data_IF_622781979415
#
_entry.id   IF_622781979415
#
_cell.length_a   1.000
_cell.length_b   1.000
_cell.length_c   1.000
_cell.angle_alpha   90.00
_cell.angle_beta   90.00
_cell.angle_gamma   90.00
#
_symmetry.space_group_name_H-M   'P 1'
#
loop_
_entity.id
_entity.type
_entity.pdbx_description
1 polymer ?
#
# COMPACT_ATOMS: atom_id res chain seq x y z
N UNK A 1 31.14 46.70 9.57
CA UNK A 1 32.53 45.68 9.51
C UNK A 1 33.00 45.32 8.43
N UNK A 2 33.82 45.92 7.22
CA UNK A 2 33.94 45.15 6.08
C UNK A 2 34.59 44.00 6.18
N UNK A 3 34.09 42.89 5.88
CA UNK A 3 35.11 41.52 5.99
C UNK A 3 35.72 41.26 4.61
N UNK A 4 37.20 41.81 4.11
CA UNK A 4 37.52 42.08 2.84
C UNK A 4 37.92 40.28 2.64
N UNK A 5 37.50 40.42 1.12
CA UNK A 5 37.89 39.19 0.33
C UNK A 5 38.89 38.17 0.77
N UNK A 6 40.10 38.74 0.71
CA UNK A 6 41.09 38.11 1.27
C UNK A 6 41.34 37.34 2.57
N UNK A 7 40.75 38.19 4.07
CA UNK A 7 40.33 37.47 5.02
C UNK A 7 38.98 36.71 4.78
N UNK A 8 38.15 36.57 3.87
CA UNK A 8 36.75 35.61 3.68
C UNK A 8 37.67 34.30 3.03
N UNK A 9 38.70 34.53 1.56
CA UNK A 9 39.21 33.20 1.57
C UNK A 9 40.54 32.48 2.44
N UNK A 10 40.96 33.41 3.39
CA UNK A 10 41.68 32.44 4.37
C UNK A 10 41.21 31.51 5.38
N UNK A 11 39.87 32.31 6.03
CA UNK A 11 39.43 32.11 6.90
C UNK A 11 38.52 30.43 6.30
N UNK A 12 37.97 30.53 4.96
CA UNK A 12 37.80 29.41 4.34
C UNK A 12 38.73 28.59 4.22
N UNK A 13 40.03 28.41 3.79
CA UNK A 13 41.02 27.81 3.72
C UNK A 13 41.37 27.01 4.89
N UNK A 14 41.66 27.42 5.99
CA UNK A 14 41.84 27.03 7.78
C UNK A 14 40.25 26.35 7.77
N UNK A 15 39.36 26.87 7.71
CA UNK A 15 38.13 25.46 7.54
C UNK A 15 38.37 24.36 6.67
N UNK A 16 38.42 24.62 5.83
CA UNK A 16 38.43 23.17 4.71
C UNK A 16 39.78 22.51 5.34
N UNK A 17 41.31 22.66 5.50
CA UNK A 17 41.88 22.36 6.26
C UNK A 17 41.62 21.09 7.30
N UNK A 18 40.49 22.12 8.44
CA UNK A 18 40.29 21.51 9.85
C UNK A 18 38.91 20.11 9.09
N UNK A 19 38.58 20.25 8.70
CA UNK A 19 37.94 19.52 7.78
C UNK A 19 38.36 17.97 7.24
N UNK A 20 39.55 18.55 6.62
CA UNK A 20 40.13 17.07 6.23
C UNK A 20 41.19 16.41 7.26
N UNK A 21 41.63 17.36 7.84
CA UNK A 21 42.15 16.48 8.98
C UNK A 21 41.27 15.78 10.26
N UNK A 22 40.05 16.45 10.54
CA UNK A 22 39.20 15.90 11.48
C UNK A 22 38.31 14.10 10.92
N UNK A 23 38.14 14.47 9.09
CA UNK A 23 37.90 13.43 8.23
C UNK A 23 39.12 12.21 8.20
N UNK A 24 39.81 12.43 8.47
CA UNK A 24 41.24 11.58 8.32
C UNK A 24 41.04 11.13 10.11
N UNK A 25 40.80 12.07 11.11
CA UNK A 25 40.49 11.20 12.20
C UNK A 25 39.66 10.26 12.42
N UNK A 26 38.28 11.14 12.00
CA UNK A 26 36.77 10.25 11.59
C UNK A 26 37.41 8.83 10.73
N UNK A 27 38.06 8.89 10.07
CA UNK A 27 38.12 7.70 9.31
C UNK A 27 39.15 6.87 9.99
N UNK A 28 40.01 7.36 10.99
CA UNK A 28 41.00 6.48 11.35
C UNK A 28 40.42 5.80 12.81
N UNK A 29 39.31 6.28 13.31
CA UNK A 29 38.19 6.22 14.23
C UNK A 29 37.12 5.10 13.68
N UNK A 30 37.33 4.77 12.37
CA UNK A 30 36.26 3.90 11.45
C UNK A 30 36.84 2.24 11.02
N UNK A 31 37.83 2.07 12.16
CA UNK A 31 38.41 1.16 12.42
C UNK A 31 37.27 0.02 13.88
N UNK A 32 36.08 0.53 13.40
CA UNK A 32 34.90 -0.38 14.28
C UNK A 32 34.96 -1.86 13.95
N UNK A 33 35.55 -2.65 14.79
CA UNK A 33 35.64 -4.02 14.35
C UNK A 33 34.62 -4.67 14.38
N UNK A 34 33.80 -4.09 13.57
CA UNK A 34 32.09 -4.39 13.03
C UNK A 34 32.55 -4.96 11.97
N UNK A 35 33.91 -4.91 11.53
CA UNK A 35 33.93 -6.02 9.58
C UNK A 35 34.07 -6.98 10.34
N UNK A 36 35.14 -6.82 11.25
CA UNK A 36 35.54 -8.68 12.03
C UNK A 36 34.73 -9.39 12.50
N UNK A 37 33.19 -8.38 12.84
CA UNK A 37 31.89 -8.87 12.77
C UNK A 37 31.64 -10.06 12.07
N UNK A 38 31.66 -9.62 10.64
CA UNK A 38 31.22 -10.26 9.59
C UNK A 38 31.75 -11.51 9.18
N UNK A 39 30.94 -12.30 9.52
CA UNK A 39 31.15 -14.21 9.55
C UNK A 39 31.16 -14.41 7.98
N UNK A 40 32.17 -14.58 7.46
CA UNK A 40 32.45 -14.56 5.83
C UNK A 40 31.86 -16.47 5.36
N UNK A 41 32.15 -17.40 6.44
CA UNK A 41 31.14 -18.39 5.76
C UNK A 41 30.82 -18.80 7.67
N UNK A 42 29.07 -19.20 7.44
CA UNK A 42 28.85 -19.77 9.05
C UNK A 42 27.43 -20.93 8.74
N UNK A 43 27.45 -21.78 7.91
CA UNK A 43 26.26 -22.79 7.12
C UNK A 43 25.02 -21.66 7.22
N UNK A 44 25.30 -20.81 6.91
CA UNK A 44 23.80 -20.12 6.58
C UNK A 44 23.45 -21.01 5.45
N UNK A 45 22.16 -20.93 5.53
CA UNK A 45 21.19 -21.51 4.36
C UNK A 45 21.37 -20.93 3.59
N UNK A 46 21.40 -21.00 2.19
CA UNK A 46 21.53 -21.07 1.08
C UNK A 46 19.87 -19.76 0.99
N UNK A 47 20.13 -18.62 0.49
CA UNK A 47 19.03 -17.98 0.65
C UNK A 47 17.76 -18.97 -0.52
N UNK A 48 16.83 -18.21 -0.09
CA UNK A 48 15.73 -19.16 -0.91
C UNK A 48 15.59 -18.11 -2.90
N UNK A 49 15.60 -19.11 -3.58
CA UNK A 49 15.11 -18.80 -4.54
C UNK A 49 14.55 -17.80 -4.50
N UNK A 50 14.60 -16.40 -6.13
CA UNK A 50 13.94 -14.94 -5.65
C UNK A 50 12.89 -15.58 -6.40
N UNK A 51 11.33 -15.29 -5.36
CA UNK A 51 10.09 -15.46 -5.92
C UNK A 51 9.31 -16.41 -4.65
N UNK A 52 10.30 -17.35 -4.33
CA UNK A 52 9.50 -18.46 -2.87
C UNK A 52 8.88 -17.85 -2.08
N UNK A 53 9.08 -16.78 -1.66
CA UNK A 53 8.47 -16.12 -0.90
C UNK A 53 6.83 -15.82 -0.62
N UNK A 54 6.24 -16.13 -2.13
CA UNK A 54 4.64 -16.14 -2.66
C UNK A 54 4.07 -17.10 -3.68
N UNK A 55 2.94 -17.26 -3.17
CA UNK A 55 2.84 -18.39 -4.36
C UNK A 55 2.41 -18.18 -5.55
N UNK A 56 2.67 -19.04 -6.83
CA UNK A 56 2.08 -18.63 -7.94
C UNK A 56 0.53 -17.84 -8.30
N UNK A 57 1.10 -16.75 -8.98
CA UNK A 57 -0.55 -15.82 -9.52
C UNK A 57 -1.44 -16.94 -9.61
N UNK A 58 -1.35 -17.63 -10.28
CA UNK A 58 -2.43 -19.01 -11.18
C UNK A 58 -2.95 -20.37 -9.89
N UNK A 59 -2.41 -19.74 -8.63
CA UNK A 59 -2.35 -20.48 -7.38
C UNK A 59 -3.88 -19.53 -6.66
N UNK A 60 -3.42 -18.85 -6.80
CA UNK A 60 -4.27 -17.44 -6.45
C UNK A 60 -5.36 -17.08 -7.31
N UNK A 61 -5.55 -17.32 -8.17
CA UNK A 61 -6.42 -17.23 -9.34
C UNK A 61 -7.55 -18.55 -9.20
N UNK A 62 -6.62 -19.51 -8.73
CA UNK A 62 -7.76 -20.84 -8.59
C UNK A 62 -8.64 -20.81 -7.53
N UNK A 63 -7.73 -20.10 -6.48
CA UNK A 63 -8.70 -20.04 -5.28
C UNK A 63 -9.76 -19.24 -5.38
N UNK A 64 -9.65 -18.03 -5.94
CA UNK A 64 -10.66 -16.92 -6.29
C UNK A 64 -12.17 -17.56 -7.16
N UNK A 65 -11.16 -18.62 -8.22
CA UNK A 65 -12.28 -19.52 -8.77
C UNK A 65 -13.12 -20.27 -8.42
N UNK A 66 -12.33 -21.03 -7.15
CA UNK A 66 -13.04 -22.15 -6.46
C UNK A 66 -14.50 -21.32 -5.41
N UNK A 67 -13.48 -19.75 -4.90
CA UNK A 67 -14.94 -19.31 -4.33
C UNK A 67 -15.75 -18.56 -4.91
N UNK A 68 -15.75 -18.22 -6.30
CA UNK A 68 -16.33 -17.58 -6.85
C UNK A 68 -17.68 -18.93 -7.82
N UNK A 69 -17.19 -19.89 -7.63
CA UNK A 69 -18.00 -21.07 -7.64
C UNK A 69 -18.97 -21.46 -6.65
N UNK A 70 -18.52 -21.14 -5.49
CA UNK A 70 -19.53 -20.93 -4.09
C UNK A 70 -20.30 -20.02 -4.20
N UNK A 71 -19.79 -18.85 -4.38
CA UNK A 71 -20.97 -17.96 -4.09
C UNK A 71 -22.00 -17.78 -5.48
N UNK A 72 -21.32 -18.25 -7.02
CA UNK A 72 -22.65 -18.14 -7.49
C UNK A 72 -24.02 -19.34 -7.32
N UNK A 73 -23.90 -20.03 -6.69
CA UNK A 73 -25.12 -21.14 -5.87
C UNK A 73 -25.42 -20.01 -5.23
N UNK A 74 -25.26 -19.48 -4.44
CA UNK A 74 -25.45 -18.78 -3.21
C UNK A 74 -26.43 -17.21 -4.33
N UNK A 75 -26.35 -17.41 -5.33
CA UNK A 75 -26.60 -15.54 -5.98
C UNK A 75 -26.21 -14.45 -5.43
N UNK A 76 -24.44 -14.50 -5.14
CA UNK A 76 -23.91 -13.57 -4.87
C UNK A 76 -23.52 -13.08 -6.11
N UNK A 77 -23.62 -11.65 -6.60
CA UNK A 77 -22.65 -10.71 -7.83
C UNK A 77 -21.50 -10.68 -7.28
N UNK A 78 -20.87 -10.59 -6.15
CA UNK A 78 -19.36 -10.66 -5.90
C UNK A 78 -19.22 -9.95 -4.47
N UNK A 79 -17.92 -10.39 -4.11
CA UNK A 79 -17.28 -10.43 -2.88
C UNK A 79 -16.00 -9.29 -2.57
N UNK A 80 -16.59 -8.87 -1.32
CA UNK A 80 -15.62 -7.34 -1.14
C UNK A 80 -15.11 -8.09 0.17
N UNK A 81 -13.64 -7.97 0.26
CA UNK A 81 -12.49 -8.71 1.46
C UNK A 81 -12.33 -7.36 2.06
N UNK A 82 -12.18 -7.10 3.35
CA UNK A 82 -11.24 -5.80 4.13
C UNK A 82 -10.90 -6.50 4.72
N UNK A 83 -10.68 -7.93 5.34
CA UNK A 83 -9.52 -8.36 6.34
C UNK A 83 -8.57 -9.01 5.82
N UNK A 84 -7.19 -8.33 6.44
CA UNK A 84 -5.91 -8.80 6.26
C UNK A 84 -5.64 -10.33 6.02
N UNK A 85 -6.21 -11.02 6.49
CA UNK A 85 -5.96 -12.78 6.26
C UNK A 85 -6.66 -13.17 4.81
N UNK A 86 -7.56 -12.31 4.92
CA UNK A 86 -8.42 -12.87 3.42
C UNK A 86 -7.71 -12.17 2.25
N UNK A 87 -7.41 -10.66 2.00
CA UNK A 87 -7.17 -10.18 1.26
C UNK A 87 -5.78 -10.97 0.60
N UNK A 88 -4.97 -11.35 1.62
CA UNK A 88 -3.34 -11.80 1.48
C UNK A 88 -3.84 -13.11 0.80
N UNK A 89 -5.28 -13.96 1.45
CA UNK A 89 -5.23 -15.40 0.84
C UNK A 89 -5.42 -15.53 -0.35
N UNK A 90 -6.67 -14.58 -0.44
CA UNK A 90 -7.13 -14.43 -1.99
C UNK A 90 -6.27 -13.43 -3.30
N UNK A 91 -5.54 -12.54 -2.88
CA UNK A 91 -4.66 -11.95 -4.15
C UNK A 91 -3.44 -12.14 -4.07
N UNK A 92 -2.75 -12.87 -3.01
CA UNK A 92 -1.21 -12.76 -3.41
C UNK A 92 -0.95 -11.42 -2.40
N UNK A 93 -1.46 -10.38 -2.28
CA UNK A 93 -0.84 -9.28 -2.12
C UNK A 93 -0.63 -8.83 -0.71
N UNK A 94 0.48 -8.92 -0.10
CA UNK A 94 0.94 -8.37 1.19
C UNK A 94 0.70 -7.30 1.67
N UNK A 95 -0.79 -6.53 1.84
CA UNK A 95 -1.02 -5.34 2.15
C UNK A 95 -2.12 -5.75 3.48
N UNK A 96 -1.66 -5.43 4.61
CA UNK A 96 -2.76 -5.13 5.77
C UNK A 96 -3.12 -4.29 5.97
N UNK A 97 -4.26 -3.99 6.46
CA UNK A 97 -5.24 -2.65 6.82
C UNK A 97 -5.19 -1.95 7.88
N UNK A 98 -5.04 -0.91 8.36
CA UNK A 98 -5.18 -0.42 9.52
C UNK A 98 -6.18 1.12 9.23
N UNK A 99 -5.67 2.76 10.01
CA UNK A 99 -6.56 3.53 9.21
C UNK A 99 -6.39 3.63 7.76
N UNK A 100 -5.86 3.28 7.43
CA UNK A 100 -5.65 2.97 6.20
C UNK A 100 -6.43 1.83 5.40
N UNK A 101 -7.92 2.36 5.39
CA UNK A 101 -8.29 0.65 5.19
C UNK A 101 -8.31 0.06 3.99
N UNK A 102 -7.93 -0.83 3.35
CA UNK A 102 -8.11 -1.27 1.97
C UNK A 102 -8.61 -2.46 1.72
N UNK A 103 -9.74 -2.18 0.57
CA UNK A 103 -10.51 -3.35 0.06
C UNK A 103 -9.98 -4.24 -1.17
N UNK A 104 -10.33 -5.24 -1.57
CA UNK A 104 -10.15 -6.09 -2.93
C UNK A 104 -11.47 -6.58 -2.97
N UNK A 105 -12.25 -6.10 -4.67
CA UNK A 105 -13.80 -6.86 -4.86
C UNK A 105 -13.13 -7.76 -6.15
N UNK A 106 -13.74 -9.08 -5.89
CA UNK A 106 -14.11 -10.05 -6.83
C UNK A 106 -15.58 -10.20 -7.18
N UNK A 107 -15.15 -9.95 -8.69
CA UNK A 107 -16.71 -10.08 -9.36
C UNK A 107 -16.86 -11.50 -9.80
N UNK A 108 -18.39 -12.19 -9.54
CA UNK A 108 -18.83 -13.42 -9.86
C UNK A 108 -18.28 -13.65 -11.51
N UNK A 109 -18.52 -12.79 -12.15
CA UNK A 109 -19.04 -13.01 -13.39
C UNK A 109 -17.67 -12.79 -14.34
N UNK A 110 -16.72 -11.93 -14.16
CA UNK A 110 -15.55 -11.56 -14.48
C UNK A 110 -14.47 -12.58 -14.15
N UNK A 111 -13.78 -13.15 -15.04
CA UNK A 111 -12.68 -14.40 -14.59
C UNK A 111 -11.40 -13.40 -14.33
N UNK A 112 -10.53 -13.60 -12.99
CA UNK A 112 -9.17 -13.09 -13.39
C UNK A 112 -9.55 -11.71 -12.49
N UNK A 113 -10.54 -11.04 -12.58
CA UNK A 113 -10.78 -9.47 -12.00
C UNK A 113 -9.92 -9.90 -10.42
N UNK A 114 -9.66 -8.53 -10.35
CA UNK A 114 -9.36 -7.89 -9.04
C UNK A 114 -9.85 -6.29 -9.19
N UNK A 115 -10.38 -6.03 -8.47
CA UNK A 115 -10.74 -4.71 -8.34
C UNK A 115 -10.08 -3.61 -7.22
N UNK A 116 -9.00 -3.02 -6.67
CA UNK A 116 -8.93 -2.72 -5.55
C UNK A 116 -9.35 -0.85 -5.48
N UNK A 117 -8.71 -0.79 -3.59
CA UNK A 117 -9.69 0.43 -3.48
C UNK A 117 -8.47 0.60 -2.31
N UNK A 118 -7.59 1.24 -2.36
CA UNK A 118 -6.25 1.42 -1.55
C UNK A 118 -6.22 3.08 -1.12
N UNK A 119 -5.00 3.41 -0.38
CA UNK A 119 -4.52 4.42 -0.21
C UNK A 119 -3.48 4.58 -1.18
N UNK A 120 -3.00 5.94 -1.45
CA UNK A 120 -1.99 6.29 -2.59
C UNK A 120 -0.75 5.66 -2.49
N UNK A 121 -0.13 5.32 -1.26
CA UNK A 121 0.79 5.14 -0.53
C UNK A 121 1.33 3.55 -1.08
N UNK A 122 0.24 2.64 -1.02
CA UNK A 122 0.48 1.17 -1.57
C UNK A 122 0.07 0.70 -3.25
N UNK A 123 -0.47 2.21 -4.04
CA UNK A 123 -0.69 2.02 -4.99
C UNK A 123 0.30 1.30 -5.92
N UNK A 124 1.68 1.39 -6.13
CA UNK A 124 2.36 0.47 -6.31
C UNK A 124 2.84 -0.91 -6.52
N UNK A 125 2.31 -1.17 -4.84
CA UNK A 125 2.77 -2.57 -4.35
C UNK A 125 1.31 -3.31 -4.67
N UNK A 126 0.29 -2.57 -5.06
CA UNK A 126 -1.16 -3.12 -5.27
C UNK A 126 -0.99 -3.37 -6.77
N UNK A 127 -0.76 -2.01 -8.27
CA UNK A 127 -0.68 -2.21 -9.07
C UNK A 127 0.56 -2.87 -10.37
N UNK A 128 1.69 -3.73 -9.16
CA UNK A 128 2.35 -4.18 -9.23
C UNK A 128 2.26 -5.72 -9.19
N UNK A 129 1.41 -6.06 -8.55
CA UNK A 129 0.76 -7.75 -8.36
C UNK A 129 -0.39 -8.05 -9.41
N UNK A 130 -1.65 -8.49 -8.65
CA UNK A 130 -2.66 -9.03 -9.21
C UNK A 130 -3.62 -7.90 -9.09
N UNK A 131 -3.86 -7.07 -10.14
CA UNK A 131 -4.81 -5.50 -9.82
C UNK A 131 -5.28 -5.55 -11.56
N UNK A 132 -6.31 -5.82 -11.30
CA UNK A 132 -7.03 -5.48 -12.51
C UNK A 132 -7.62 -3.63 -12.44
N UNK A 133 -8.05 -3.35 -11.41
CA UNK A 133 -8.10 -1.59 -11.26
C UNK A 133 -7.66 -1.25 -10.07
N UNK A 134 -7.30 -0.01 -9.68
CA UNK A 134 -7.01 0.04 -8.52
C UNK A 134 -7.22 1.96 -8.06
N UNK A 135 -8.58 1.86 -7.54
CA UNK A 135 -9.35 3.30 -7.32
C UNK A 135 -7.66 3.80 -5.72
N UNK A 136 -7.77 4.97 -5.76
CA UNK A 136 -6.83 4.72 -4.60
C UNK A 136 -7.67 6.56 -3.88
N UNK A 137 -7.41 6.90 -2.91
CA UNK A 137 -7.68 7.76 -2.06
C UNK A 137 -5.86 8.50 -1.85
N UNK A 138 -5.33 9.32 -1.19
CA UNK A 138 -4.94 9.86 -1.13
C UNK A 138 -3.48 9.44 0.58
N UNK A 139 -4.14 9.66 1.33
CA UNK A 139 -3.57 9.34 2.85
C UNK A 139 -4.76 8.75 3.71
N UNK A 140 -5.16 8.67 4.95
CA UNK A 140 -5.82 8.57 5.97
C UNK A 140 -5.18 10.07 7.29
N UNK A 141 -5.76 11.03 7.59
CA UNK A 141 -7.78 11.61 6.68
C UNK A 141 -7.08 12.05 5.27
N UNK A 142 -8.32 11.81 5.12
CA UNK A 142 -8.24 12.14 3.14
C UNK A 142 -9.02 13.27 3.07
N UNK A 143 -8.99 14.61 2.48
CA UNK A 143 -9.69 15.40 1.94
C UNK A 143 -10.24 15.14 0.65
N UNK A 144 -11.46 15.62 0.51
CA UNK A 144 -12.45 15.54 -1.44
C UNK A 144 -11.24 16.26 -2.36
N UNK A 145 -11.12 15.33 -3.07
CA UNK A 145 -10.17 15.88 -4.29
C UNK A 145 -8.72 16.06 -3.86
N UNK A 146 -8.38 16.32 -2.80
CA UNK A 146 -6.85 16.22 -2.22
C UNK A 146 -5.93 15.23 -2.11
N UNK A 147 -4.98 15.41 -3.40
CA UNK A 147 -4.00 14.24 -4.17
C UNK A 147 -2.92 15.19 -4.12
N UNK A 148 -1.98 15.26 -3.09
CA UNK A 148 -1.11 16.28 -2.91
C UNK A 148 0.36 15.47 -4.41
N UNK A 149 0.24 14.31 -4.26
CA UNK A 149 1.27 13.64 -4.70
C UNK A 149 0.79 14.14 -6.84
N UNK A 150 0.34 14.69 -7.09
CA UNK A 150 -0.58 14.57 -8.07
C UNK A 150 -0.44 16.45 -8.54
N UNK A 151 -0.03 17.34 -7.04
CA UNK A 151 -0.02 18.79 -7.19
C UNK A 151 -1.38 19.61 -6.53
N UNK A 152 -2.39 18.67 -6.27
CA UNK A 152 -3.93 18.66 -6.22
C UNK A 152 -3.99 19.28 -4.11
N UNK A 153 -3.08 20.09 -3.31
CA UNK A 153 -2.97 20.46 -2.34
C UNK A 153 -4.52 21.08 -1.67
N UNK A 154 -5.14 20.23 -1.86
CA UNK A 154 -6.52 20.48 -1.42
C UNK A 154 -7.21 21.11 0.13
N UNK A 155 -7.51 21.59 1.01
CA UNK A 155 -8.14 22.04 2.15
C UNK A 155 -9.51 21.81 1.82
N UNK A 156 -10.34 20.74 2.28
CA UNK A 156 -11.58 20.09 1.98
C UNK A 156 -11.96 19.28 3.13
N UNK A 157 -13.35 18.44 3.38
CA UNK A 157 -13.82 18.37 4.12
C UNK A 157 -13.04 17.01 4.00
N UNK A 158 -13.41 16.19 5.60
CA UNK A 158 -12.94 14.86 5.64
C UNK A 158 -13.53 13.81 4.78
N UNK A 159 -13.27 12.73 3.90
CA UNK A 159 -14.29 12.00 3.41
C UNK A 159 -14.03 10.98 4.31
N UNK A 160 -15.18 10.12 3.95
CA UNK A 160 -15.89 8.64 4.64
C UNK A 160 -15.56 7.41 3.83
N UNK A 161 -14.05 7.25 4.07
CA UNK A 161 -13.48 6.45 3.08
C UNK A 161 -14.58 4.87 2.74
N UNK A 162 -15.39 4.59 4.17
CA UNK A 162 -15.90 3.35 3.88
C UNK A 162 -17.13 3.72 2.39
N UNK A 163 -17.75 5.29 2.88
CA UNK A 163 -18.68 5.52 1.68
C UNK A 163 -18.42 5.88 0.53
N UNK A 164 -17.07 6.27 0.66
CA UNK A 164 -16.18 6.75 -1.02
C UNK A 164 -15.91 4.81 -1.48
N UNK A 165 -15.64 3.99 -0.98
CA UNK A 165 -15.38 2.39 -1.58
C UNK A 165 -16.82 2.41 -1.91
N UNK A 166 -17.50 2.47 -1.39
CA UNK A 166 -19.05 2.33 -1.56
C UNK A 166 -19.79 3.13 -2.93
N UNK A 167 -19.03 3.94 -2.83
CA UNK A 167 -19.83 5.05 -4.29
C UNK A 167 -18.86 4.35 -5.58
N UNK A 168 -17.43 3.90 -4.91
CA UNK A 168 -17.17 3.32 -6.20
C UNK A 168 -17.57 1.63 -6.83
N UNK A 169 -17.93 1.10 -6.09
CA UNK A 169 -18.60 -0.45 -6.44
C UNK A 169 -19.99 0.13 -6.87
N UNK A 170 -21.33 1.38 -6.46
CA UNK A 170 -21.84 1.95 -7.63
C UNK A 170 -21.04 1.92 -9.09
N UNK A 171 -20.41 3.00 -9.04
CA UNK A 171 -20.28 3.43 -10.67
C UNK A 171 -19.60 2.14 -11.17
N UNK A 172 -19.20 1.17 -10.64
CA UNK A 172 -18.97 -0.34 -11.62
C UNK A 172 -19.95 -0.84 -12.00
N UNK A 173 -21.19 -0.30 -11.27
CA UNK A 173 -22.53 -1.25 -11.49
C UNK A 173 -23.16 -2.57 -10.44
N UNK A 174 -22.75 -2.11 -9.29
CA UNK A 174 -22.83 -3.42 -8.34
C UNK A 174 -23.93 -2.48 -7.54
N UNK A 175 -24.63 -1.49 -8.14
CA UNK A 175 -26.17 -0.65 -7.25
C UNK A 175 -27.28 -1.92 -7.56
N UNK A 176 -27.88 -2.35 -6.41
CA UNK A 176 -29.24 -3.26 -6.26
C UNK A 176 -28.61 -5.02 -6.30
N UNK A 177 -27.09 -5.35 -6.61
CA UNK A 177 -26.59 -6.44 -6.36
C UNK A 177 -26.20 -7.08 -5.14
N UNK A 178 -26.03 -8.33 -4.80
CA UNK A 178 -25.75 -9.17 -3.71
C UNK A 178 -24.43 -9.37 -3.76
N UNK A 179 -23.54 -8.00 -2.61
CA UNK A 179 -22.81 -8.32 -2.41
C UNK A 179 -22.56 -8.99 -1.30
N UNK A 180 -21.39 -10.21 -1.38
CA UNK A 180 -20.82 -10.41 0.09
C UNK A 180 -19.25 -10.05 0.67
N UNK A 181 -19.66 -10.15 1.92
CA UNK A 181 -18.46 -9.29 2.25
C UNK A 181 -17.48 -9.91 3.66
N UNK A 182 -16.54 -10.41 3.93
CA UNK A 182 -16.17 -10.96 5.49
C UNK A 182 -16.34 -9.72 6.37
N UNK A 183 -16.78 -8.23 6.36
CA UNK A 183 -16.99 -7.15 7.22
C UNK A 183 -18.09 -7.95 7.99
N UNK A 184 -18.06 -6.71 9.37
CA UNK A 184 -19.04 -7.16 10.05
C UNK A 184 -19.31 -5.66 10.39
N UNK A 185 -20.56 -5.54 10.34
CA UNK A 185 -21.02 -3.92 10.04
C UNK A 185 -21.88 -3.62 11.84
N UNK A 186 -21.51 -2.47 11.97
CA UNK A 186 -22.58 -1.81 13.09
C UNK A 186 -23.49 -0.60 12.46
N UNK A 187 -24.34 -0.18 13.14
CA UNK A 187 -25.65 0.32 12.36
C UNK A 187 -25.04 1.59 11.91
N UNK A 188 -23.68 2.72 11.85
CA UNK A 188 -23.60 3.47 11.44
C UNK A 188 -22.70 2.85 9.64
N UNK A 189 -22.37 1.81 9.76
CA UNK A 189 -22.12 1.14 8.42
C UNK A 189 -23.34 0.85 7.55
N UNK A 190 -24.15 0.06 8.27
CA UNK A 190 -25.46 -0.43 7.75
C UNK A 190 -26.28 0.76 6.94
N UNK A 191 -26.15 2.22 7.76
CA UNK A 191 -26.93 3.20 7.24
C UNK A 191 -25.53 3.83 6.04
N UNK A 192 -24.72 3.79 5.96
CA UNK A 192 -23.65 4.36 5.22
C UNK A 192 -24.20 2.74 3.52
N UNK A 193 -24.05 2.28 4.17
CA UNK A 193 -24.47 1.24 3.10
C UNK A 193 -25.33 1.24 2.36
N UNK A 194 -26.66 1.56 3.09
CA UNK A 194 -28.15 1.67 2.43
C UNK A 194 -27.82 2.89 1.96
N UNK A 195 -27.11 4.34 2.10
CA UNK A 195 -26.90 5.75 1.37
C UNK A 195 -26.37 5.09 0.04
N UNK A 196 -24.85 4.79 0.00
CA UNK A 196 -24.00 4.90 -0.91
C UNK A 196 -24.77 3.14 -2.28
N UNK A 197 -25.30 1.98 -1.50
CA UNK A 197 -25.68 0.90 -2.61
C UNK A 197 -27.04 0.39 -2.25
N UNK A 198 -28.27 1.94 -2.27
CA UNK A 198 -29.44 1.19 -2.27
C UNK A 198 -30.00 -0.17 -3.18
N UNK A 199 -30.70 -0.73 -2.85
CA UNK A 199 -31.72 -2.04 -3.19
C UNK A 199 -32.47 -1.46 -4.15
#
# INVERSE_FOLDING_TARGET
MEISRRKFVRNMGLGLASLSLNAKALANNAAGGSEALLINDRNHPKPAPKGYDRLPLSWYQSRVATLMTNLQKEQVDGILLERDVNKVYFSGCFRGSGERSTWVFFPVKEKNAAYWYSPGIDRDLITSWWCTENEYYFCYPHAEGGFPNRGEVIKGKTVNLFGWMLSRLRHRGFEGKVIATDMRFGDQQLRTVSRELPN
#
